data_IF_048480136343
#
_entry.id   IF_048480136343
#
_cell.length_a   1.000
_cell.length_b   1.000
_cell.length_c   1.000
_cell.angle_alpha   90.00
_cell.angle_beta   90.00
_cell.angle_gamma   90.00
#
_symmetry.space_group_name_H-M   'P 1'
#
loop_
_entity.id
_entity.type
_entity.pdbx_description
1 polymer ?
#
# COMPACT_ATOMS: atom_id res chain seq x y z
N UNK A 1 15.02 -2.42 8.91
CA UNK A 1 13.49 -2.21 8.40
C UNK A 1 13.41 -2.45 6.60
N UNK A 2 13.88 -2.36 6.13
CA UNK A 2 14.69 -2.76 4.55
C UNK A 2 14.06 -4.82 4.84
N UNK A 3 14.96 -5.34 5.88
CA UNK A 3 14.64 -6.92 5.71
C UNK A 3 13.20 -7.38 5.84
N UNK A 4 12.49 -6.13 6.68
CA UNK A 4 11.19 -6.69 6.97
C UNK A 4 10.47 -6.78 5.86
N UNK A 5 10.53 -5.57 5.67
CA UNK A 5 9.58 -4.91 4.32
C UNK A 5 9.95 -5.63 2.95
N UNK A 6 10.80 -6.39 2.92
CA UNK A 6 11.48 -7.33 1.53
C UNK A 6 11.07 -8.84 1.88
N UNK A 7 10.70 -8.84 3.26
CA UNK A 7 10.18 -10.49 3.93
C UNK A 7 8.36 -9.65 3.51
N UNK A 8 7.98 -8.96 3.68
CA UNK A 8 6.39 -8.74 3.44
C UNK A 8 6.18 -8.78 2.05
N UNK A 9 7.32 -8.21 1.12
CA UNK A 9 6.96 -8.29 0.04
C UNK A 9 7.31 -9.42 -0.89
N UNK A 10 7.81 -10.52 -0.72
CA UNK A 10 7.93 -11.18 -1.17
C UNK A 10 6.64 -12.81 -0.28
N UNK A 11 5.85 -11.93 0.46
CA UNK A 11 4.66 -13.18 1.26
C UNK A 11 3.70 -13.28 0.07
N UNK A 12 3.31 -14.84 0.59
CA UNK A 12 2.09 -15.24 -0.38
C UNK A 12 1.00 -14.52 -0.35
N UNK A 13 0.95 -13.90 0.72
CA UNK A 13 -0.48 -13.23 1.48
C UNK A 13 -0.45 -12.21 1.26
N UNK A 14 0.07 -11.50 -0.27
CA UNK A 14 -0.29 -10.46 -0.95
C UNK A 14 -1.27 -10.62 -1.89
N UNK A 15 -2.39 -9.67 -2.22
CA UNK A 15 -2.66 -9.72 -3.02
C UNK A 15 -2.24 -8.82 -4.37
N UNK A 16 -1.72 -9.57 -5.53
CA UNK A 16 -1.32 -8.99 -6.52
C UNK A 16 -2.22 -8.28 -7.89
N UNK A 17 -1.81 -7.60 -8.46
CA UNK A 17 -2.25 -6.94 -9.72
C UNK A 17 -1.82 -6.56 -10.53
N UNK A 18 -2.02 -6.74 -11.92
CA UNK A 18 -1.00 -6.38 -13.03
C UNK A 18 -1.93 -5.04 -13.50
N UNK A 19 -1.71 -4.20 -13.32
CA UNK A 19 -2.32 -2.49 -13.89
C UNK A 19 -1.73 -2.71 -15.35
N UNK A 20 -2.21 -1.54 -16.29
CA UNK A 20 -2.11 -1.39 -17.39
C UNK A 20 -0.65 -0.77 -17.79
N UNK A 21 -0.41 -1.12 -18.53
CA UNK A 21 1.18 -0.91 -19.54
C UNK A 21 2.14 -1.76 -18.47
N UNK A 22 1.70 -3.20 -17.91
CA UNK A 22 2.50 -4.14 -17.35
C UNK A 22 2.97 -3.35 -15.85
N UNK A 23 2.50 -2.56 -14.92
CA UNK A 23 2.91 -1.82 -13.51
C UNK A 23 2.54 -3.33 -12.86
N UNK A 24 2.89 -3.73 -11.89
CA UNK A 24 2.73 -4.74 -11.11
C UNK A 24 2.36 -4.10 -9.72
N UNK A 25 1.23 -4.48 -9.22
CA UNK A 25 0.60 -3.87 -7.80
C UNK A 25 0.63 -5.11 -6.78
N UNK A 26 0.80 -4.54 -5.44
CA UNK A 26 0.45 -5.31 -4.24
C UNK A 26 -0.21 -4.75 -3.04
N UNK A 27 -1.05 -5.73 -2.36
CA UNK A 27 -1.04 -5.11 -1.20
C UNK A 27 -1.63 -5.98 -0.32
N UNK A 28 -1.51 -5.92 1.12
CA UNK A 28 -1.20 -6.71 2.36
C UNK A 28 -1.86 -5.67 3.35
N UNK A 29 -2.92 -6.10 4.12
CA UNK A 29 -3.16 -5.59 5.55
C UNK A 29 -1.94 -6.38 6.41
N UNK A 30 -1.35 -5.34 7.38
CA UNK A 30 -0.36 -6.03 8.51
C UNK A 30 -1.20 -6.08 9.74
N UNK A 31 -0.80 -6.65 11.09
CA UNK A 31 -0.90 -6.31 12.21
C UNK A 31 -2.21 -6.03 12.40
N UNK A 32 -3.05 -6.84 12.39
CA UNK A 32 -4.61 -7.13 12.44
C UNK A 32 -5.21 -5.62 12.01
N UNK A 33 -4.92 -5.11 10.79
CA UNK A 33 -5.67 -4.26 10.60
C UNK A 33 -5.29 -2.77 11.05
N UNK A 34 -3.70 -2.48 11.75
CA UNK A 34 -3.09 -1.29 11.79
C UNK A 34 -2.51 -0.48 10.96
N UNK A 35 -1.82 -1.67 9.65
CA UNK A 35 -0.81 -0.98 8.78
C UNK A 35 -1.60 -1.69 7.73
N UNK A 36 -0.66 -1.07 6.04
CA UNK A 36 -1.25 -2.10 5.49
C UNK A 36 0.35 -1.49 4.35
N UNK A 37 0.74 -3.20 3.75
CA UNK A 37 1.76 -2.86 3.02
C UNK A 37 1.09 -2.60 1.45
N UNK A 38 1.87 -1.54 0.79
CA UNK A 38 1.51 -1.31 -0.77
C UNK A 38 2.68 -1.40 -1.43
N UNK A 39 2.58 -2.09 -2.65
CA UNK A 39 3.71 -2.02 -3.63
C UNK A 39 3.02 -1.73 -5.15
N UNK A 40 4.33 -1.09 -5.61
CA UNK A 40 4.14 -0.47 -7.48
C UNK A 40 5.88 -0.99 -7.86
N UNK A 41 5.79 -1.58 -8.82
CA UNK A 41 7.07 -2.72 -9.11
C UNK A 41 7.81 -2.91 -8.24
N UNK A 42 9.32 -2.92 -7.85
CA UNK A 42 10.11 -2.92 -7.31
C UNK A 42 9.82 -2.35 -5.70
N UNK A 43 8.77 -1.10 -5.79
CA UNK A 43 8.90 -0.43 -4.81
C UNK A 43 7.88 -0.84 -3.70
N UNK A 44 7.89 -0.49 -2.84
CA UNK A 44 7.24 -0.82 -1.54
C UNK A 44 6.69 0.11 -0.23
N UNK A 45 5.70 0.38 0.37
CA UNK A 45 5.73 0.87 1.54
C UNK A 45 4.96 0.42 2.56
N UNK A 46 5.01 0.46 3.78
CA UNK A 46 3.96 0.54 4.75
C UNK A 46 3.71 2.00 4.95
N UNK A 47 2.35 1.65 5.37
CA UNK A 47 1.28 2.80 5.51
C UNK A 47 0.36 2.43 6.58
N UNK A 48 -0.35 3.42 7.26
CA UNK A 48 -0.96 3.27 9.07
C UNK A 48 -2.26 3.29 8.00
N UNK A 49 -3.30 2.54 8.29
CA UNK A 49 -4.57 2.10 8.87
C UNK A 49 -5.27 2.29 9.60
N UNK A 50 -6.44 2.66 9.37
CA UNK A 50 -7.90 2.11 10.58
C UNK A 50 -8.53 1.21 9.20
N UNK A 51 -8.71 -0.73 9.82
CA UNK A 51 -9.35 -1.00 8.75
C UNK A 51 -10.74 -1.21 9.53
N UNK A 52 -11.07 -0.80 10.65
CA UNK A 52 -12.19 -1.20 11.49
C UNK A 52 -12.58 0.57 10.80
N UNK A 53 -12.33 1.26 10.31
CA UNK A 53 -13.02 2.71 10.27
C UNK A 53 -12.57 3.00 8.88
N UNK A 54 -12.23 1.81 7.87
CA UNK A 54 -12.06 1.86 6.63
C UNK A 54 -11.15 3.18 5.86
N UNK A 55 -10.33 3.64 7.20
CA UNK A 55 -9.29 5.00 6.80
C UNK A 55 -8.06 4.76 6.80
N UNK A 56 -7.49 5.44 5.61
CA UNK A 56 -5.98 5.58 5.26
C UNK A 56 -5.14 6.64 5.75
N UNK A 57 -4.34 7.39 6.68
CA UNK A 57 -3.74 7.71 7.10
C UNK A 57 -2.29 8.60 6.15
N UNK A 58 -2.65 8.79 5.17
CA UNK A 58 -2.07 9.60 4.39
C UNK A 58 -1.08 10.39 4.35
N UNK A 59 -0.76 11.25 5.67
CA UNK A 59 -0.18 11.80 6.73
C UNK A 59 1.39 10.27 6.77
N UNK A 60 1.03 9.26 6.78
CA UNK A 60 2.03 8.29 6.67
C UNK A 60 2.70 7.72 5.47
N UNK A 61 2.23 8.53 4.54
CA UNK A 61 2.47 7.95 2.76
C UNK A 61 3.30 9.25 2.35
N UNK A 62 4.51 9.01 2.82
CA UNK A 62 5.94 10.37 2.83
C UNK A 62 6.97 9.95 1.73
N UNK A 63 7.28 8.43 1.86
CA UNK A 63 8.65 7.71 1.01
C UNK A 63 8.08 6.58 0.47
N UNK A 64 9.14 5.84 -0.41
CA UNK A 64 9.51 4.39 -0.35
C UNK A 64 9.90 4.09 0.69
N UNK A 65 9.79 3.14 1.73
CA UNK A 65 10.62 2.55 2.31
C UNK A 65 11.59 2.00 1.64
N UNK A 66 11.32 1.05 0.82
CA UNK A 66 12.44 0.13 0.07
C UNK A 66 13.36 1.17 -0.14
N UNK A 67 13.34 2.32 -0.91
CA UNK A 67 14.06 3.06 -1.55
C UNK A 67 14.80 4.16 -0.76
N UNK A 68 13.83 4.74 0.18
CA UNK A 68 14.11 5.98 1.10
C UNK A 68 13.75 7.04 -0.29
N UNK A 69 13.32 6.93 -1.00
CA UNK A 69 13.21 8.17 -2.06
C UNK A 69 11.85 8.87 -1.48
N UNK A 70 11.65 9.96 -1.31
CA UNK A 70 10.50 11.04 -0.58
C UNK A 70 9.95 10.88 -1.92
N UNK A 71 8.43 11.08 -1.94
CA UNK A 71 7.48 11.08 -2.62
C UNK A 71 6.86 12.86 -3.04
N UNK A 72 7.17 13.17 -4.73
CA UNK A 72 6.10 14.84 -4.28
C UNK A 72 5.01 14.22 -4.10
N UNK A 73 4.47 15.61 -3.71
CA UNK A 73 2.81 15.60 -3.86
C UNK A 73 1.98 15.11 -4.44
N UNK A 74 2.06 15.44 -5.90
CA UNK A 74 1.49 14.68 -6.78
C UNK A 74 1.48 13.01 -7.16
N UNK A 75 2.82 12.23 -6.68
CA UNK A 75 3.17 10.90 -6.53
C UNK A 75 2.35 10.89 -5.38
N UNK A 76 1.89 11.51 -4.43
CA UNK A 76 1.80 10.89 -2.92
C UNK A 76 0.22 10.71 -3.50
N UNK A 77 -0.59 11.49 -3.42
CA UNK A 77 -2.01 11.30 -4.31
C UNK A 77 -2.04 10.65 -5.09
N UNK A 78 -1.65 10.13 -5.84
CA UNK A 78 -1.57 9.03 -6.89
C UNK A 78 -1.31 7.58 -6.31
N UNK A 79 -0.45 7.46 -5.30
CA UNK A 79 0.18 6.57 -4.27
C UNK A 79 -1.35 6.45 -3.47
N UNK A 80 -1.78 7.21 -2.89
CA UNK A 80 -3.08 7.04 -1.98
C UNK A 80 -4.25 6.69 -2.62
N UNK A 81 -4.20 7.15 -3.71
CA UNK A 81 -5.74 6.57 -4.78
C UNK A 81 -5.51 5.27 -5.05
N UNK A 82 -4.46 4.55 -5.39
CA UNK A 82 -4.43 3.66 -5.87
C UNK A 82 -3.89 2.54 -4.48
N UNK A 83 -3.91 2.99 -3.42
CA UNK A 83 -4.29 2.00 -2.19
C UNK A 83 -5.75 2.20 -1.74
N UNK A 84 -5.96 2.97 -1.80
CA UNK A 84 -7.35 3.17 -1.78
C UNK A 84 -8.19 2.06 -2.86
N UNK A 85 -8.01 2.26 -4.13
CA UNK A 85 -8.73 1.49 -4.60
C UNK A 85 -8.16 0.00 -4.54
N UNK A 86 -7.40 -0.45 -4.68
CA UNK A 86 -6.87 -1.88 -4.01
C UNK A 86 -7.67 -2.60 -3.23
N UNK A 87 -7.20 -1.20 -1.88
CA UNK A 87 -8.02 -1.75 -0.19
C UNK A 87 -9.58 -2.43 -0.54
N UNK A 88 -9.96 -1.22 -1.25
CA UNK A 88 -11.67 -1.31 -2.00
C UNK A 88 -11.80 -2.67 -2.89
N UNK A 89 -10.82 -3.19 -3.53
CA UNK A 89 -11.07 -4.07 -4.17
C UNK A 89 -10.83 -5.33 -3.63
N UNK A 90 -9.87 -5.61 -2.51
CA UNK A 90 -9.66 -6.83 -1.87
C UNK A 90 -9.79 -7.00 -1.22
N UNK A 91 -10.00 -6.07 0.49
CA UNK A 91 -10.39 -6.01 1.56
C UNK A 91 -11.55 -5.46 1.82
N UNK A 92 -12.45 -4.93 1.40
CA UNK A 92 -14.12 -4.63 1.34
C UNK A 92 -14.51 -3.66 0.22
N UNK A 93 -16.00 -4.14 -0.05
CA UNK A 93 -16.90 -3.05 -0.66
C UNK A 93 -17.10 -1.76 0.25
N UNK A 94 -16.79 -1.88 1.51
CA UNK A 94 -17.61 -0.84 2.23
C UNK A 94 -16.38 0.01 2.94
N UNK A 95 -15.33 0.49 2.29
CA UNK A 95 -14.54 1.74 2.28
C UNK A 95 -14.74 2.10 1.54
N UNK A 96 -15.92 3.20 1.42
CA UNK A 96 -16.57 4.62 1.29
C UNK A 96 -16.98 5.26 2.40
N UNK A 97 -15.99 6.48 1.83
CA UNK A 97 -16.40 8.39 2.94
C UNK A 97 -17.07 8.02 3.53
#
# INVERSE_FOLDING_TARGET
MRSFLEGQMNNENVHRVTGHAGNQYGIRVLFRGDNLLFMENEKGLICTIDAAHGAIFTKSIKQWDSTGKKMSQKERIRVTGLIKKYCKEFYNHAVVE
#
